data_IF_993048679434
#
_entry.id   IF_993048679434
#
_cell.length_a   1.000
_cell.length_b   1.000
_cell.length_c   1.000
_cell.angle_alpha   90.00
_cell.angle_beta   90.00
_cell.angle_gamma   90.00
#
_symmetry.space_group_name_H-M   'P 1'
#
loop_
_entity.id
_entity.type
_entity.pdbx_description
1 polymer ?
#
# COMPACT_ATOMS: atom_id res chain seq x y z
N UNK A 1 13.21 -12.48 -5.57
CA UNK A 1 14.06 -11.43 -4.78
C UNK A 1 13.75 -9.54 -5.89
N UNK A 2 13.36 -9.07 -4.68
CA UNK A 2 13.45 -7.37 -4.59
C UNK A 2 13.51 -7.57 -2.64
N UNK A 3 14.72 -7.79 -1.82
CA UNK A 3 14.94 -7.16 -0.49
C UNK A 3 14.07 -5.86 -0.62
N UNK A 4 13.64 -5.36 0.47
CA UNK A 4 13.86 -3.99 1.15
C UNK A 4 14.63 -4.54 2.39
N UNK A 5 15.97 -4.35 2.38
CA UNK A 5 16.37 -4.37 3.67
C UNK A 5 16.83 -2.44 4.08
N UNK A 6 15.98 -2.16 5.25
CA UNK A 6 16.70 -0.60 5.89
C UNK A 6 17.62 -1.49 7.19
N UNK A 7 19.01 -1.61 7.04
CA UNK A 7 19.77 -1.23 7.91
C UNK A 7 20.17 0.56 8.49
N UNK A 8 19.72 0.70 9.62
CA UNK A 8 20.57 1.85 10.45
C UNK A 8 20.32 1.13 11.89
N UNK A 9 21.02 1.18 12.63
CA UNK A 9 21.21 0.93 14.05
C UNK A 9 21.76 2.33 14.48
N UNK A 10 20.46 2.78 15.51
CA UNK A 10 20.96 3.90 16.36
C UNK A 10 20.35 3.42 17.55
N UNK A 11 21.80 3.02 19.02
CA UNK A 11 21.36 3.09 20.19
C UNK A 11 20.71 4.22 20.69
N UNK A 12 20.01 3.66 22.10
CA UNK A 12 19.19 4.81 22.91
C UNK A 12 19.89 4.74 24.42
N UNK A 13 20.76 4.68 24.69
CA UNK A 13 20.55 4.42 26.39
C UNK A 13 19.83 5.61 27.26
N UNK A 14 19.11 4.57 27.96
CA UNK A 14 17.83 5.03 29.20
C UNK A 14 18.43 6.43 29.95
N UNK A 15 17.10 6.82 30.06
CA UNK A 15 16.91 8.18 30.84
C UNK A 15 15.36 8.10 31.43
N UNK A 16 15.20 7.54 32.87
CA UNK A 16 13.66 7.71 33.02
C UNK A 16 13.12 8.89 33.13
N UNK A 17 12.05 9.07 34.12
CA UNK A 17 10.65 10.54 33.09
C UNK A 17 10.83 11.08 34.17
N UNK A 18 10.43 12.79 33.62
CA UNK A 18 10.16 13.93 34.38
C UNK A 18 9.24 14.37 33.69
N UNK A 19 7.71 14.45 34.34
CA UNK A 19 6.70 15.50 33.97
C UNK A 19 7.11 16.98 33.88
N UNK A 20 6.10 17.37 32.44
CA UNK A 20 5.75 18.88 32.64
C UNK A 20 5.20 19.09 31.17
N UNK A 21 3.87 19.32 30.62
CA UNK A 21 2.79 19.92 30.13
C UNK A 21 3.24 20.81 28.81
N UNK A 22 2.67 20.62 27.90
CA UNK A 22 2.23 21.97 26.67
C UNK A 22 2.90 22.99 26.29
N UNK A 23 3.32 22.63 24.68
CA UNK A 23 2.57 23.63 23.54
C UNK A 23 3.25 23.45 22.30
N UNK A 24 2.34 23.92 21.49
CA UNK A 24 2.97 25.01 20.29
C UNK A 24 3.74 24.06 18.94
N UNK A 25 2.83 24.31 17.42
CA UNK A 25 3.44 24.67 16.24
C UNK A 25 5.29 24.63 16.62
N UNK A 26 5.37 24.68 15.68
CA UNK A 26 5.81 24.80 14.22
C UNK A 26 7.04 24.09 13.74
N UNK A 27 7.60 23.63 12.03
CA UNK A 27 8.30 23.86 11.51
C UNK A 27 9.52 22.74 11.92
N UNK A 28 9.53 21.59 10.66
CA UNK A 28 10.77 21.54 10.11
C UNK A 28 10.64 21.08 8.18
N UNK A 29 11.33 22.29 7.81
CA UNK A 29 11.60 22.20 6.14
C UNK A 29 12.83 22.53 6.15
N UNK A 30 13.56 21.44 5.44
CA UNK A 30 15.01 21.20 5.25
C UNK A 30 15.08 20.22 4.08
N UNK A 31 15.49 20.20 3.19
CA UNK A 31 16.62 20.85 2.32
C UNK A 31 16.44 20.90 0.96
N UNK A 32 16.24 22.39 0.56
CA UNK A 32 16.63 22.88 -1.05
C UNK A 32 17.75 23.42 -0.86
N UNK A 33 18.99 22.84 -1.63
CA UNK A 33 20.23 23.45 -2.08
C UNK A 33 20.57 24.18 -2.86
N UNK A 34 20.83 25.89 -2.63
CA UNK A 34 20.88 26.75 -4.21
C UNK A 34 22.30 26.80 -4.71
N UNK A 35 21.85 26.71 -6.24
CA UNK A 35 22.99 27.22 -6.92
C UNK A 35 22.27 28.52 -7.60
N UNK A 36 22.88 29.33 -7.04
CA UNK A 36 22.83 31.21 -7.50
C UNK A 36 23.21 31.22 -9.06
N UNK A 37 22.71 31.64 -10.26
CA UNK A 37 23.19 32.72 -11.42
C UNK A 37 22.87 33.87 -10.77
N UNK A 38 24.20 34.89 -11.23
CA UNK A 38 24.44 36.40 -10.97
C UNK A 38 23.99 36.51 -12.53
N UNK A 39 22.66 37.79 -12.41
CA UNK A 39 22.54 38.60 -13.29
C UNK A 39 23.23 39.87 -12.94
N UNK A 40 23.48 40.85 -14.00
CA UNK A 40 22.87 42.03 -14.54
C UNK A 40 23.98 42.65 -15.37
N UNK A 41 23.58 43.45 -16.28
CA UNK A 41 22.22 43.89 -17.06
C UNK A 41 22.93 44.48 -18.19
N UNK A 42 22.38 44.73 -19.86
CA UNK A 42 22.10 45.89 -20.75
C UNK A 42 21.48 45.69 -22.02
N UNK A 43 20.87 46.58 -22.17
CA UNK A 43 20.26 47.20 -23.32
C UNK A 43 19.60 46.25 -24.83
N UNK A 44 18.42 46.24 -25.26
CA UNK A 44 17.40 46.25 -26.37
C UNK A 44 18.21 47.39 -27.27
N UNK A 45 19.03 47.37 -28.91
CA UNK A 45 17.26 47.45 -29.40
C UNK A 45 17.54 46.37 -31.12
N UNK A 46 15.68 46.05 -31.51
CA UNK A 46 15.38 45.59 -32.81
C UNK A 46 15.65 44.87 -33.40
N UNK A 47 14.35 44.31 -33.84
CA UNK A 47 14.08 43.57 -35.45
C UNK A 47 15.13 43.06 -35.59
N UNK A 48 14.36 41.44 -36.40
CA UNK A 48 13.60 41.32 -37.50
C UNK A 48 13.82 39.58 -37.86
N UNK A 49 12.94 39.67 -38.55
CA UNK A 49 12.28 37.69 -38.93
C UNK A 49 11.47 36.93 -38.18
N UNK A 50 10.43 36.78 -37.71
CA UNK A 50 9.70 35.66 -37.65
C UNK A 50 9.76 34.64 -39.08
N UNK A 51 10.07 33.72 -38.60
CA UNK A 51 9.96 32.70 -39.43
C UNK A 51 8.41 31.66 -38.83
N UNK A 52 7.65 31.85 -39.47
CA UNK A 52 6.28 30.93 -40.01
C UNK A 52 7.00 29.49 -39.89
N UNK A 53 6.91 28.32 -38.95
CA UNK A 53 7.11 27.35 -38.88
C UNK A 53 5.74 27.01 -39.54
N UNK A 54 6.01 26.44 -40.31
CA UNK A 54 5.36 25.50 -41.69
C UNK A 54 4.66 24.42 -40.37
N UNK A 55 3.16 23.97 -40.06
CA UNK A 55 2.76 22.41 -39.73
C UNK A 55 3.44 21.21 -40.12
N UNK A 56 4.27 20.91 -40.03
CA UNK A 56 4.59 19.76 -40.22
C UNK A 56 3.67 18.70 -40.10
N UNK A 57 2.72 17.88 -41.39
CA UNK A 57 1.80 16.56 -41.45
C UNK A 57 2.00 15.50 -40.64
N UNK A 58 0.71 15.68 -39.92
CA UNK A 58 0.48 14.65 -38.85
C UNK A 58 1.10 13.28 -39.48
N UNK A 59 1.71 12.93 -39.39
CA UNK A 59 1.90 11.30 -40.04
C UNK A 59 1.19 10.54 -39.03
N UNK A 60 0.43 9.28 -39.43
CA UNK A 60 -0.78 8.40 -38.96
C UNK A 60 0.44 7.88 -37.78
N UNK A 61 0.73 7.99 -36.63
CA UNK A 61 1.71 7.59 -35.50
C UNK A 61 0.44 7.49 -34.42
N UNK A 62 0.24 5.87 -33.84
CA UNK A 62 -0.36 5.51 -32.41
C UNK A 62 0.18 6.47 -31.37
N UNK A 63 -0.79 7.07 -30.81
CA UNK A 63 -0.62 8.16 -29.66
C UNK A 63 0.36 7.54 -28.43
N UNK A 64 1.34 8.54 -28.33
CA UNK A 64 2.49 8.07 -27.70
C UNK A 64 2.43 7.57 -26.49
N UNK A 65 1.30 7.19 -25.93
CA UNK A 65 0.83 6.21 -24.92
C UNK A 65 0.82 4.99 -24.79
N UNK A 66 0.81 4.20 -26.08
CA UNK A 66 0.29 3.22 -26.48
C UNK A 66 1.54 2.12 -26.01
N UNK A 67 3.16 2.61 -24.96
CA UNK A 67 3.98 1.42 -24.90
C UNK A 67 3.92 1.73 -23.30
N UNK A 68 3.35 2.47 -22.73
CA UNK A 68 3.55 2.77 -21.08
C UNK A 68 2.70 1.56 -20.36
N UNK A 69 4.04 1.27 -19.57
CA UNK A 69 4.24 -0.31 -18.77
C UNK A 69 3.29 0.18 -17.37
N UNK A 70 4.34 1.11 -16.90
CA UNK A 70 4.51 1.24 -15.68
C UNK A 70 4.32 2.95 -15.21
N UNK A 71 3.49 3.31 -14.57
CA UNK A 71 3.12 4.51 -14.02
C UNK A 71 3.04 4.65 -12.50
N UNK A 72 4.28 5.41 -11.97
CA UNK A 72 4.15 5.39 -10.71
C UNK A 72 4.13 7.15 -9.59
N UNK A 73 3.74 7.48 -8.67
CA UNK A 73 3.52 8.71 -8.44
C UNK A 73 2.41 9.57 -8.86
N UNK A 74 1.36 9.42 -9.87
CA UNK A 74 0.56 10.03 -10.22
C UNK A 74 -0.25 10.28 -8.94
N UNK A 75 -0.55 11.78 -8.99
CA UNK A 75 -1.37 12.29 -8.04
C UNK A 75 -2.70 12.79 -8.11
N UNK A 76 -4.12 12.53 -7.84
CA UNK A 76 -5.13 13.04 -8.13
C UNK A 76 -5.77 13.44 -7.39
N UNK A 77 -6.00 14.92 -7.32
CA UNK A 77 -6.45 15.94 -6.34
C UNK A 77 -8.38 15.95 -6.54
N UNK A 78 -8.98 15.45 -7.65
CA UNK A 78 -10.34 15.07 -7.63
C UNK A 78 -10.46 14.20 -9.08
N UNK A 79 -11.83 14.27 -8.96
CA UNK A 79 -12.37 13.07 -9.99
C UNK A 79 -12.66 13.96 -11.08
N UNK A 80 -12.79 14.73 -11.37
CA UNK A 80 -12.45 15.76 -12.75
C UNK A 80 -11.08 16.17 -13.49
N UNK A 81 -10.06 15.39 -12.84
CA UNK A 81 -8.91 15.72 -13.24
C UNK A 81 -8.76 15.22 -14.88
N UNK A 82 -7.87 16.02 -15.61
CA UNK A 82 -7.70 15.37 -16.88
C UNK A 82 -7.72 14.18 -17.00
N UNK A 83 -6.30 13.44 -15.71
CA UNK A 83 -5.40 12.82 -15.80
C UNK A 83 -6.46 11.50 -15.76
N UNK A 84 -7.95 11.02 -15.36
CA UNK A 84 -8.83 10.03 -15.30
C UNK A 84 -8.88 9.86 -17.08
N UNK A 85 -9.07 10.87 -18.21
CA UNK A 85 -9.21 10.54 -19.34
C UNK A 85 -7.68 9.78 -19.71
N UNK A 86 -6.88 10.61 -19.47
CA UNK A 86 -5.53 9.46 -19.53
C UNK A 86 -5.32 8.34 -19.15
N UNK A 87 -5.52 8.17 -17.84
CA UNK A 87 -5.35 6.88 -17.93
C UNK A 87 -6.19 5.78 -18.18
N UNK A 88 -7.99 6.03 -18.55
CA UNK A 88 -8.51 5.59 -19.41
C UNK A 88 -8.03 4.85 -20.67
N UNK A 89 -6.79 5.62 -21.21
CA UNK A 89 -6.19 5.04 -22.39
C UNK A 89 -5.09 4.80 -22.46
N UNK A 90 -4.24 4.33 -21.24
CA UNK A 90 -3.22 3.36 -21.15
C UNK A 90 -3.44 1.76 -21.10
N UNK A 91 -3.98 1.57 -22.03
CA UNK A 91 -4.57 0.15 -22.46
C UNK A 91 -3.09 -0.94 -22.01
N UNK A 92 -2.00 -0.69 -22.06
CA UNK A 92 -0.79 -1.09 -21.85
C UNK A 92 -0.04 -1.31 -20.61
N UNK A 93 -0.65 -0.45 -19.60
CA UNK A 93 -0.14 -0.37 -18.51
C UNK A 93 -0.30 -1.96 -17.45
N UNK A 94 0.35 -2.13 -17.22
CA UNK A 94 1.07 -3.15 -16.29
C UNK A 94 1.09 -2.99 -15.03
N UNK A 95 2.03 -2.00 -14.22
CA UNK A 95 1.92 -1.28 -12.75
C UNK A 95 1.61 0.00 -12.89
N UNK A 96 0.58 0.00 -12.24
CA UNK A 96 -0.03 1.88 -11.22
C UNK A 96 0.29 1.70 -10.17
N UNK A 97 0.65 2.82 -9.77
CA UNK A 97 0.94 3.84 -8.04
C UNK A 97 0.51 5.00 -8.13
N UNK A 98 -0.67 5.48 -7.53
CA UNK A 98 -1.62 6.46 -7.84
C UNK A 98 -2.09 6.82 -6.17
N UNK A 99 -1.84 7.99 -5.99
CA UNK A 99 -2.58 8.92 -5.01
C UNK A 99 -3.52 9.65 -5.20
N UNK A 100 -4.27 9.89 -4.41
CA UNK A 100 -5.60 10.74 -4.31
C UNK A 100 -6.35 10.73 -3.35
N UNK A 101 -7.10 11.95 -3.57
CA UNK A 101 -7.96 12.26 -2.72
C UNK A 101 -8.85 11.24 -2.55
N UNK A 102 -9.94 11.67 -1.08
CA UNK A 102 -10.76 10.39 -1.34
C UNK A 102 -11.83 11.02 -1.88
N UNK A 103 -12.39 12.43 -2.51
CA UNK A 103 -13.57 12.26 -3.70
C UNK A 103 -12.77 11.81 -4.61
N UNK A 104 -11.75 11.72 -4.92
CA UNK A 104 -11.11 11.13 -6.27
C UNK A 104 -11.10 9.88 -6.68
N UNK A 105 -11.34 9.11 -5.24
CA UNK A 105 -11.29 7.51 -5.37
C UNK A 105 -12.48 6.47 -6.46
N UNK A 106 -13.52 7.59 -6.50
CA UNK A 106 -14.33 6.47 -7.13
C UNK A 106 -13.84 7.31 -8.88
N UNK A 107 -13.43 7.89 -9.22
CA UNK A 107 -13.62 8.26 -10.53
C UNK A 107 -11.93 7.06 -11.18
N UNK A 108 -11.11 7.21 -10.21
CA UNK A 108 -9.76 6.29 -10.25
C UNK A 108 -10.00 4.99 -10.35
N UNK A 109 -10.85 4.50 -9.41
CA UNK A 109 -11.01 3.08 -9.40
C UNK A 109 -12.00 2.56 -10.69
N UNK A 110 -12.74 3.44 -11.22
CA UNK A 110 -13.53 3.18 -12.19
C UNK A 110 -12.65 3.08 -13.49
N UNK A 111 -11.21 3.22 -13.86
CA UNK A 111 -10.76 3.46 -14.71
C UNK A 111 -10.27 2.08 -14.84
N UNK A 112 -10.23 1.41 -13.66
CA UNK A 112 -9.31 -0.43 -13.60
C UNK A 112 -10.18 -1.06 -14.63
N UNK A 113 -11.36 -1.22 -14.63
CA UNK A 113 -12.03 -1.86 -15.30
C UNK A 113 -11.19 -1.89 -17.30
N UNK A 114 -11.26 -0.71 -17.86
CA UNK A 114 -10.21 -0.14 -18.51
C UNK A 114 -9.25 -0.21 -18.96
N UNK A 115 -8.03 -0.85 -17.61
CA UNK A 115 -7.14 -1.20 -17.70
C UNK A 115 -6.97 -2.96 -17.57
N UNK A 116 -6.94 -3.40 -18.80
CA UNK A 116 -6.98 -5.38 -18.94
C UNK A 116 -5.86 -5.86 -18.97
N UNK A 117 -4.28 -4.62 -19.13
CA UNK A 117 -3.43 -5.53 -18.33
C UNK A 117 -2.77 -5.41 -17.35
N UNK A 118 -3.76 -4.70 -16.45
CA UNK A 118 -2.64 -4.37 -15.16
C UNK A 118 -2.61 -5.55 -14.10
N UNK A 119 -1.47 -5.58 -13.92
CA UNK A 119 -0.83 -6.70 -12.93
C UNK A 119 -0.37 -6.52 -11.84
N UNK A 120 -0.59 -4.85 -11.33
CA UNK A 120 0.14 -4.28 -10.15
C UNK A 120 -0.35 -3.11 -9.83
N UNK A 121 -1.09 -3.35 -8.55
CA UNK A 121 -1.99 -1.91 -8.44
C UNK A 121 -1.12 -1.56 -7.01
N UNK A 122 -1.29 0.09 -6.80
CA UNK A 122 -0.64 0.74 -5.39
C UNK A 122 -1.98 1.75 -5.36
N UNK A 123 -2.54 2.01 -4.99
CA UNK A 123 -3.73 2.53 -4.27
C UNK A 123 -3.64 3.17 -3.28
N UNK A 124 -4.16 4.36 -3.21
CA UNK A 124 -3.02 5.22 -1.95
C UNK A 124 -4.60 6.85 -1.69
N UNK A 125 -5.16 6.54 -0.52
CA UNK A 125 -6.01 7.43 -0.09
C UNK A 125 -5.29 8.45 0.48
N UNK A 126 -5.18 10.17 0.04
CA UNK A 126 -4.97 10.92 1.45
C UNK A 126 -5.34 12.08 1.67
N UNK A 127 -5.81 12.35 3.11
CA UNK A 127 -6.63 13.94 2.79
C UNK A 127 -5.46 15.22 2.20
N UNK A 128 -6.19 16.36 3.13
CA UNK A 128 -5.36 17.65 2.67
C UNK A 128 -4.07 17.91 3.52
N UNK A 129 -3.80 17.20 4.49
CA UNK A 129 -2.56 17.07 5.85
C UNK A 129 -1.84 15.90 5.36
N UNK A 130 -1.98 15.08 4.17
CA UNK A 130 -0.89 14.03 3.63
C UNK A 130 -1.76 13.03 4.92
N UNK A 131 -2.60 12.73 5.51
CA UNK A 131 -2.92 11.68 6.11
C UNK A 131 -4.02 10.43 5.67
N UNK A 132 -3.46 9.32 5.93
CA UNK A 132 -4.86 8.31 5.71
C UNK A 132 -5.75 8.46 5.59
N UNK A 133 -6.58 8.44 4.51
CA UNK A 133 -7.96 8.71 4.76
C UNK A 133 -8.91 7.69 3.80
N UNK A 134 -10.23 8.16 3.85
CA UNK A 134 -11.53 7.05 3.47
C UNK A 134 -10.71 6.45 2.23
N UNK A 135 -10.90 5.14 1.70
CA UNK A 135 -10.96 4.75 1.06
C UNK A 135 -11.92 3.43 0.29
N UNK A 136 -12.88 4.27 -0.46
CA UNK A 136 -14.02 3.58 -0.61
C UNK A 136 -14.49 2.71 -1.92
N UNK A 137 -14.67 1.75 -1.89
CA UNK A 137 -13.74 0.52 -2.88
C UNK A 137 -15.53 -0.22 -3.20
N UNK A 138 -16.71 0.33 -2.50
CA UNK A 138 -18.05 -0.32 -3.18
C UNK A 138 -17.84 -0.58 -4.71
N UNK A 139 -17.79 0.28 -5.46
CA UNK A 139 -17.89 0.45 -6.94
C UNK A 139 -17.15 -0.03 -7.29
N UNK A 140 -15.79 -0.74 -7.20
CA UNK A 140 -14.55 -0.84 -7.85
C UNK A 140 -14.63 -2.10 -8.78
N UNK A 141 -14.94 -2.28 -9.83
CA UNK A 141 -14.68 -2.90 -11.04
C UNK A 141 -13.29 -3.34 -10.81
N UNK A 142 -12.81 -4.91 -11.50
CA UNK A 142 -12.12 -5.92 -11.01
C UNK A 142 -10.89 -5.62 -12.50
N UNK A 143 -10.13 -6.08 -12.71
CA UNK A 143 -8.67 -6.28 -13.81
C UNK A 143 -8.65 -7.59 -13.52
N UNK A 144 -9.10 -8.42 -14.67
CA UNK A 144 -8.52 -10.21 -14.59
C UNK A 144 -7.06 -10.51 -14.28
N UNK A 145 -6.57 -9.26 -14.75
CA UNK A 145 -4.69 -9.62 -15.14
C UNK A 145 -4.49 -9.16 -13.68
N UNK A 146 -5.26 -8.45 -12.79
CA UNK A 146 -4.59 -7.72 -11.22
C UNK A 146 -4.21 -9.20 -10.40
N UNK A 147 -2.91 -9.10 -10.25
CA UNK A 147 -2.36 -9.91 -9.44
C UNK A 147 -1.66 -9.38 -7.98
N UNK A 148 -1.14 -8.58 -8.07
CA UNK A 148 -0.66 -7.68 -6.41
C UNK A 148 -1.17 -6.02 -6.83
N UNK A 149 -1.82 -6.50 -5.17
CA UNK A 149 -2.31 -4.63 -4.68
C UNK A 149 -1.90 -4.30 -3.06
N UNK A 150 -1.21 -2.99 -3.49
CA UNK A 150 -1.30 -2.40 -2.32
C UNK A 150 -2.32 -1.71 -2.20
N UNK A 151 -2.66 -1.37 -0.98
CA UNK A 151 -3.79 0.02 -0.37
C UNK A 151 -3.47 0.48 0.77
N UNK A 152 -3.60 1.71 0.93
CA UNK A 152 -3.56 2.75 1.70
C UNK A 152 -4.82 3.59 1.95
N UNK A 153 -4.99 3.89 3.40
CA UNK A 153 -6.39 4.29 3.59
C UNK A 153 -7.49 3.65 3.55
N UNK A 154 -8.85 4.15 5.21
CA UNK A 154 -9.38 3.79 5.92
C UNK A 154 -10.89 2.98 4.84
N UNK A 155 -10.49 1.86 5.13
CA UNK A 155 -11.86 0.93 4.40
C UNK A 155 -12.87 0.97 5.49
N UNK A 156 -14.28 0.98 4.94
CA UNK A 156 -15.33 0.95 5.98
C UNK A 156 -15.40 -0.55 5.70
N UNK A 157 -15.23 -1.61 4.99
CA UNK A 157 -15.63 -2.79 4.93
C UNK A 157 -14.24 -3.45 4.30
N UNK A 158 -13.89 -4.29 4.29
CA UNK A 158 -13.11 -5.38 3.29
C UNK A 158 -14.23 -5.49 2.21
N UNK A 159 -13.48 -4.70 0.69
CA UNK A 159 -14.29 -5.13 -0.37
C UNK A 159 -14.24 -6.48 -1.12
N UNK A 160 -14.78 -7.24 -2.26
CA UNK A 160 -15.28 -8.69 -1.95
C UNK A 160 -14.12 -8.62 -3.32
N UNK A 161 -12.76 -8.64 -2.66
CA UNK A 161 -11.45 -9.24 -3.48
C UNK A 161 -11.66 -10.21 -4.20
N UNK A 162 -12.23 -11.34 -4.56
CA UNK A 162 -12.59 -12.53 -4.77
C UNK A 162 -13.28 -11.94 -6.16
N UNK A 163 -14.23 -11.18 -5.82
CA UNK A 163 -15.10 -10.50 -7.55
C UNK A 163 -14.59 -9.31 -7.85
N UNK A 164 -13.66 -8.77 -7.55
CA UNK A 164 -12.25 -7.84 -8.01
C UNK A 164 -11.19 -8.64 -8.79
N UNK A 165 -10.70 -8.98 -8.27
CA UNK A 165 -9.43 -9.65 -8.40
C UNK A 165 -9.36 -11.67 -8.13
N UNK A 166 -9.62 -12.05 -9.00
CA UNK A 166 -9.72 -13.59 -9.20
C UNK A 166 -8.53 -14.18 -8.95
N UNK A 167 -7.20 -13.52 -9.53
CA UNK A 167 -5.58 -14.00 -9.17
C UNK A 167 -5.13 -13.12 -8.45
N UNK A 168 -5.19 -12.75 -7.62
CA UNK A 168 -4.72 -11.94 -6.42
C UNK A 168 -3.75 -13.08 -5.46
N UNK A 169 -3.02 -12.96 -5.97
CA UNK A 169 -1.39 -13.24 -5.05
C UNK A 169 -0.63 -12.68 -4.32
N UNK A 170 -0.70 -11.13 -4.17
CA UNK A 170 -0.50 -10.40 -3.21
C UNK A 170 -1.26 -9.12 -2.59
N UNK A 171 -1.33 -9.41 -1.45
CA UNK A 171 -2.22 -8.46 -0.82
C UNK A 171 -1.39 -7.73 0.37
N UNK A 172 -1.70 -6.52 0.17
CA UNK A 172 -0.97 -5.78 1.28
C UNK A 172 -2.15 -4.32 1.86
N UNK A 173 -2.34 -4.60 2.60
CA UNK A 173 -3.88 -3.47 3.68
C UNK A 173 -2.91 -3.06 4.41
N UNK A 174 -3.13 -1.04 4.66
CA UNK A 174 -2.45 -0.35 5.39
C UNK A 174 -3.33 0.35 5.77
N UNK A 175 -2.86 0.99 7.51
CA UNK A 175 -4.13 2.04 7.27
C UNK A 175 -5.73 1.74 6.82
N UNK A 176 -6.10 1.01 7.07
CA UNK A 176 -7.26 0.33 6.88
C UNK A 176 -8.44 0.44 7.66
N UNK A 177 -7.65 0.19 9.16
CA UNK A 177 -8.75 0.22 10.27
C UNK A 177 -9.56 -0.90 10.24
N UNK A 178 -10.00 -2.16 9.77
CA UNK A 178 -10.75 -2.93 9.48
C UNK A 178 -10.94 -3.07 10.90
N UNK A 179 -12.61 -3.08 11.27
CA UNK A 179 -12.98 -3.50 12.46
C UNK A 179 -12.82 -4.77 12.49
N UNK A 180 -14.25 -5.78 11.53
CA UNK A 180 -14.57 -7.22 11.22
C UNK A 180 -13.17 -7.89 10.87
N UNK A 181 -12.64 -9.52 11.48
CA UNK A 181 -12.10 -9.49 10.81
C UNK A 181 -11.40 -10.49 9.75
N UNK A 182 -10.56 -9.46 8.98
CA UNK A 182 -9.75 -9.30 7.39
C UNK A 182 -9.83 -11.17 7.16
N UNK A 183 -9.32 -12.39 7.95
CA UNK A 183 -9.23 -13.19 7.34
C UNK A 183 -10.79 -13.85 7.05
N UNK A 184 -11.87 -13.70 7.53
CA UNK A 184 -12.88 -14.18 7.19
C UNK A 184 -13.44 -13.32 5.76
N UNK A 185 -12.90 -12.20 5.44
CA UNK A 185 -13.74 -11.56 4.33
C UNK A 185 -12.65 -11.79 3.08
N UNK A 186 -11.23 -12.59 3.24
CA UNK A 186 -10.48 -12.67 2.47
C UNK A 186 -10.31 -14.15 2.25
N UNK A 187 -11.03 -14.75 2.57
CA UNK A 187 -11.38 -16.42 2.67
C UNK A 187 -11.47 -16.92 1.21
N UNK A 188 -11.76 -16.51 0.30
CA UNK A 188 -12.06 -16.74 -0.98
C UNK A 188 -11.07 -16.97 -2.02
N UNK A 189 -10.17 -16.00 -1.96
CA UNK A 189 -8.48 -15.97 -2.02
C UNK A 189 -7.87 -16.58 -1.91
N UNK A 190 -8.26 -17.99 -2.82
CA UNK A 190 -8.00 -19.37 -3.09
C UNK A 190 -6.39 -19.18 -3.33
N UNK A 191 -5.69 -18.51 -4.48
CA UNK A 191 -4.47 -18.10 -5.06
C UNK A 191 -3.40 -17.17 -4.52
N UNK A 192 -3.96 -16.52 -2.92
CA UNK A 192 -3.14 -15.50 -2.44
C UNK A 192 -1.85 -16.30 -1.78
N UNK A 193 -0.62 -15.71 -1.71
CA UNK A 193 0.96 -16.10 -1.59
C UNK A 193 1.15 -15.15 -0.64
N UNK A 194 1.02 -14.09 -0.70
CA UNK A 194 1.70 -13.31 0.30
C UNK A 194 0.38 -12.13 0.91
N UNK A 195 0.04 -12.20 2.19
CA UNK A 195 -1.04 -12.00 3.03
C UNK A 195 0.39 -10.24 3.71
N UNK A 196 -0.12 -9.10 3.61
CA UNK A 196 0.18 -8.34 4.54
C UNK A 196 -0.66 -7.42 5.30
N UNK A 197 -0.67 -7.31 6.52
CA UNK A 197 -2.04 -6.67 7.44
C UNK A 197 -0.54 -5.68 8.39
N UNK A 198 -0.49 -3.98 7.97
CA UNK A 198 0.26 -2.96 8.15
C UNK A 198 -0.23 -2.20 8.86
N UNK A 199 0.18 -1.38 9.33
CA UNK A 199 0.06 -0.37 10.10
C UNK A 199 -1.87 -0.04 10.63
N UNK A 200 -2.21 -0.29 11.62
CA UNK A 200 -3.71 0.42 11.94
C UNK A 200 -4.69 -0.48 10.53
N UNK A 201 -4.23 -1.60 10.29
CA UNK A 201 -4.82 -1.90 8.94
C UNK A 201 -6.05 -3.05 9.23
N UNK A 202 -5.93 -3.36 10.55
CA UNK A 202 -6.87 -3.86 11.55
C UNK A 202 -7.32 -3.98 12.51
N UNK A 203 -8.27 -3.36 13.73
CA UNK A 203 -8.01 -2.55 14.71
C UNK A 203 -8.85 -3.75 15.70
N UNK A 204 -9.47 -4.58 15.48
CA UNK A 204 -10.00 -5.99 16.66
C UNK A 204 -8.91 -6.56 17.39
N UNK A 205 -9.83 -7.03 18.32
CA UNK A 205 -8.77 -7.57 19.36
C UNK A 205 -7.91 -9.19 19.04
N UNK A 206 -9.15 -10.04 18.00
CA UNK A 206 -8.64 -11.04 17.73
C UNK A 206 -8.62 -11.17 16.54
N UNK A 207 -8.15 -12.00 15.94
CA UNK A 207 -7.34 -12.58 14.06
C UNK A 207 -7.72 -13.98 13.98
N UNK A 208 -9.09 -14.46 13.69
CA UNK A 208 -9.42 -16.41 13.75
C UNK A 208 -9.04 -16.73 12.13
N UNK A 209 -7.59 -17.35 11.79
CA UNK A 209 -7.70 -18.37 10.64
C UNK A 209 -8.69 -19.49 10.76
N UNK A 210 -9.33 -19.32 9.92
CA UNK A 210 -10.23 -20.62 10.12
C UNK A 210 -10.09 -21.44 9.26
N UNK A 211 -10.37 -21.45 7.76
CA UNK A 211 -9.90 -22.68 6.80
C UNK A 211 -9.03 -21.42 5.70
N UNK A 212 -8.81 -21.67 4.41
CA UNK A 212 -8.77 -21.37 3.23
C UNK A 212 -8.00 -21.00 2.73
N UNK A 213 -6.92 -20.48 3.00
CA UNK A 213 -5.30 -19.92 1.99
C UNK A 213 -4.61 -21.26 2.02
N UNK A 214 -5.08 -22.22 1.20
CA UNK A 214 -4.13 -23.40 0.81
C UNK A 214 -3.01 -22.88 -0.10
N UNK A 215 -2.71 -21.67 -0.78
CA UNK A 215 -1.56 -21.07 -1.23
C UNK A 215 -0.76 -20.02 -0.48
N UNK A 216 -0.79 -19.99 0.76
CA UNK A 216 -0.47 -18.42 1.43
C UNK A 216 0.84 -18.94 1.94
N UNK A 217 1.76 -18.35 1.77
CA UNK A 217 3.31 -18.86 2.06
C UNK A 217 3.77 -17.58 2.91
N UNK A 218 3.21 -16.20 2.97
CA UNK A 218 3.70 -15.70 3.75
C UNK A 218 2.75 -14.80 4.59
N UNK A 219 2.96 -14.54 5.88
CA UNK A 219 2.11 -13.82 6.48
C UNK A 219 2.45 -12.83 7.38
N UNK A 220 2.34 -11.47 7.08
CA UNK A 220 3.39 -10.21 7.68
C UNK A 220 1.80 -9.44 8.58
N UNK A 221 2.35 -9.35 9.87
CA UNK A 221 1.53 -8.69 10.98
C UNK A 221 2.09 -7.63 10.95
N UNK A 222 1.80 -6.43 10.96
CA UNK A 222 2.70 -5.23 11.35
C UNK A 222 1.90 -4.52 12.02
N UNK A 223 2.40 -3.53 12.91
CA UNK A 223 1.77 -2.30 13.85
C UNK A 223 0.08 -2.61 13.93
N UNK A 224 -0.20 -3.67 14.16
CA UNK A 224 -1.74 -4.02 14.57
C UNK A 224 -1.80 -4.01 16.34
N UNK A 225 -2.11 -2.18 16.71
CA UNK A 225 -2.11 -1.83 17.96
C UNK A 225 -3.08 -2.52 19.17
N UNK A 226 -4.07 -2.93 18.65
CA UNK A 226 -5.22 -3.65 19.16
C UNK A 226 -5.50 -4.95 19.36
N UNK A 227 -4.48 -5.43 18.65
CA UNK A 227 -4.57 -7.35 18.19
C UNK A 227 -3.59 -8.34 19.26
N UNK A 228 -4.80 -8.87 20.24
CA UNK A 228 -4.39 -9.27 21.57
C UNK A 228 -4.34 -10.71 21.25
N UNK A 229 -4.95 -11.12 20.33
CA UNK A 229 -5.24 -12.96 20.10
C UNK A 229 -4.95 -13.33 18.82
N UNK A 230 -3.54 -14.03 18.44
CA UNK A 230 -3.38 -14.79 17.10
C UNK A 230 -4.20 -16.14 17.22
N UNK A 231 -5.16 -16.73 16.00
CA UNK A 231 -5.49 -18.50 16.82
C UNK A 231 -5.53 -18.74 14.65
N UNK A 232 -4.60 -19.61 14.75
CA UNK A 232 -4.54 -21.04 13.55
C UNK A 232 -5.84 -22.15 13.90
N UNK A 233 -6.94 -22.22 13.04
CA UNK A 233 -7.92 -23.25 13.32
C UNK A 233 -6.60 -24.45 12.31
N UNK A 234 -7.05 -25.51 12.45
CA UNK A 234 -6.51 -26.78 11.54
C UNK A 234 -6.66 -26.47 9.84
N UNK A 235 -5.43 -26.26 9.43
CA UNK A 235 -5.85 -26.36 7.59
C UNK A 235 -5.90 -25.31 7.13
N UNK A 236 -6.02 -23.74 7.69
CA UNK A 236 -6.30 -22.69 7.58
C UNK A 236 -5.10 -22.27 6.61
N UNK A 237 -3.73 -22.47 6.86
CA UNK A 237 -2.82 -21.76 6.16
C UNK A 237 -1.46 -22.83 6.07
N UNK A 238 -1.95 -24.25 5.34
CA UNK A 238 -1.03 -25.36 5.20
C UNK A 238 0.24 -24.89 4.65
N UNK A 239 0.10 -24.01 4.02
CA UNK A 239 1.78 -24.20 2.69
C UNK A 239 2.11 -22.36 3.51
N UNK A 240 2.05 -21.99 4.52
CA UNK A 240 2.83 -20.87 5.53
C UNK A 240 3.86 -21.13 5.93
N UNK A 241 5.15 -21.00 4.98
CA UNK A 241 6.56 -21.01 5.60
C UNK A 241 7.35 -19.70 6.14
N UNK A 242 6.19 -18.80 5.74
CA UNK A 242 6.54 -16.95 6.71
C UNK A 242 5.99 -16.64 7.53
N UNK A 243 6.09 -16.42 9.01
CA UNK A 243 5.24 -15.64 9.72
C UNK A 243 6.26 -14.52 10.61
N UNK A 244 6.16 -13.40 10.01
CA UNK A 244 6.63 -12.14 10.66
C UNK A 244 5.46 -11.15 11.41
N UNK A 245 5.67 -11.15 12.66
CA UNK A 245 4.86 -10.16 13.71
C UNK A 245 5.65 -9.08 14.01
N UNK A 246 5.49 -7.65 13.57
CA UNK A 246 6.30 -6.75 14.28
C UNK A 246 5.43 -5.45 15.48
N UNK A 247 5.65 -5.28 16.02
CA UNK A 247 5.29 -4.07 16.44
C UNK A 247 3.50 -4.25 17.10
N UNK A 248 3.39 -5.61 17.39
CA UNK A 248 1.67 -5.75 18.01
C UNK A 248 2.01 -6.38 19.39
N UNK A 249 2.90 -5.09 20.24
CA UNK A 249 2.54 -5.25 21.55
C UNK A 249 1.66 -5.78 22.39
N UNK A 250 0.13 -5.41 22.20
CA UNK A 250 -0.90 -6.53 22.62
C UNK A 250 -0.91 -8.04 22.75
N UNK A 251 -0.42 -8.49 21.73
CA UNK A 251 -0.63 -9.65 21.16
C UNK A 251 0.52 -10.76 22.18
N UNK A 252 -0.31 -11.19 23.10
CA UNK A 252 0.16 -12.16 24.00
C UNK A 252 -0.50 -13.61 23.96
N UNK A 253 -1.14 -13.45 23.50
CA UNK A 253 -1.88 -15.21 22.76
C UNK A 253 -1.73 -15.74 21.44
N UNK A 254 -0.80 -16.68 21.09
CA UNK A 254 -0.63 -17.53 19.72
C UNK A 254 -1.18 -18.81 19.73
N UNK A 255 -1.82 -19.60 18.95
CA UNK A 255 -2.41 -20.53 19.19
C UNK A 255 -3.14 -21.10 17.54
N UNK A 256 -2.12 -22.31 17.73
CA UNK A 256 -2.72 -23.43 16.76
C UNK A 256 -1.41 -23.36 15.29
N UNK A 257 -0.25 -22.46 15.50
CA UNK A 257 0.79 -22.26 15.26
C UNK A 257 1.55 -23.80 14.74
N UNK A 258 1.29 -24.80 15.73
CA UNK A 258 1.97 -26.08 15.70
C UNK A 258 1.38 -26.86 14.75
N UNK A 259 0.30 -26.17 14.11
CA UNK A 259 -0.58 -26.73 13.00
C UNK A 259 0.00 -26.95 11.80
N UNK A 260 0.64 -26.25 11.38
CA UNK A 260 1.25 -26.13 10.68
C UNK A 260 2.77 -26.40 10.13
N UNK A 261 3.21 -27.43 9.27
CA UNK A 261 4.17 -28.11 9.70
C UNK A 261 5.31 -28.05 8.32
N UNK A 262 4.42 -26.53 7.38
CA UNK A 262 5.53 -26.23 6.45
C UNK A 262 6.00 -24.89 6.75
N UNK A 263 5.84 -24.62 8.48
CA UNK A 263 6.58 -22.85 8.86
C UNK A 263 7.85 -23.31 8.48
N UNK A 264 8.74 -22.67 8.29
CA UNK A 264 10.41 -22.28 7.96
C UNK A 264 11.18 -21.11 8.92
N UNK A 265 10.18 -20.11 9.23
CA UNK A 265 10.56 -19.17 9.97
C UNK A 265 9.62 -18.65 10.54
N UNK A 266 9.67 -18.02 11.33
CA UNK A 266 8.84 -17.37 12.69
C UNK A 266 10.03 -16.21 13.54
N UNK A 267 9.43 -15.10 13.19
CA UNK A 267 9.43 -13.80 13.83
C UNK A 267 8.89 -12.71 14.52
N UNK A 268 9.22 -12.67 15.98
CA UNK A 268 8.87 -12.08 16.48
C UNK A 268 9.17 -10.72 17.05
N UNK A 269 8.96 -9.67 17.41
CA UNK A 269 9.56 -7.92 17.43
C UNK A 269 8.50 -7.06 17.98
N UNK A 270 8.45 -6.94 19.18
CA UNK A 270 7.74 -5.93 19.45
C UNK A 270 6.50 -6.39 19.86
N UNK A 271 6.52 -7.44 20.41
CA UNK A 271 5.34 -8.05 20.61
C UNK A 271 5.06 -8.34 22.25
N UNK A 272 4.30 -8.82 23.01
CA UNK A 272 4.34 -9.18 24.01
C UNK A 272 5.83 -9.76 25.26
N UNK A 273 6.30 -9.70 26.03
CA UNK A 273 7.44 -9.90 26.55
C UNK A 273 7.54 -11.37 26.70
N UNK A 274 6.18 -11.69 27.66
CA UNK A 274 5.48 -13.21 27.60
C UNK A 274 5.69 -14.07 26.52
N UNK A 275 5.35 -13.63 25.55
CA UNK A 275 5.02 -14.23 23.62
C UNK A 275 6.13 -14.65 23.36
N UNK A 276 7.36 -13.27 23.36
CA UNK A 276 8.38 -13.59 22.97
C UNK A 276 9.79 -14.23 23.34
N UNK A 277 9.24 -14.74 24.76
CA UNK A 277 10.35 -15.51 25.57
C UNK A 277 9.78 -17.53 25.41
N UNK A 278 8.49 -17.35 25.14
CA UNK A 278 8.32 -19.19 24.84
C UNK A 278 8.48 -19.28 23.22
N UNK A 279 8.64 -18.62 22.45
CA UNK A 279 9.48 -18.77 21.00
C UNK A 279 10.97 -18.81 21.16
N UNK A 280 11.77 -17.75 21.81
CA UNK A 280 13.02 -18.01 21.65
C UNK A 280 13.69 -19.49 22.08
N UNK A 281 12.97 -20.10 22.67
CA UNK A 281 13.08 -21.60 23.27
C UNK A 281 12.84 -22.76 22.53
N UNK A 282 12.34 -22.82 21.01
CA UNK A 282 12.28 -23.48 19.93
C UNK A 282 13.29 -23.22 19.30
#
# INVERSE_FOLDING_TARGET
MDDFGFHSGISWESVAPGNIRSEAHQHNQSDERHLECKESPTSVPERSIVRKAHPTPYISGKPPYCKLETLWGLFIETGKSPMIRVLKKLRSLKKLGVTCRPRAVKAVTECFSSLTRLESLRLRSRDLLGQPAVLNLSEMKGSPSLSKVYMLGSLESVPSFSSVCKNLKVLTLSMSRLKGDPMEALYDLKDLIVLRLLARSFTGKRLDCKAGFPKLRILKLWMLEELEVLVVEQGAMRSLEELEIRQCEKLGTVVGLELIDSLKSVSLTGVDEGLASIWKKN
#
